data_IF_402494655327
#
_entry.id   IF_402494655327
#
_cell.length_a   1.000
_cell.length_b   1.000
_cell.length_c   1.000
_cell.angle_alpha   90.00
_cell.angle_beta   90.00
_cell.angle_gamma   90.00
#
_symmetry.space_group_name_H-M   'P 1'
#
loop_
_entity.id
_entity.type
_entity.pdbx_description
1 polymer ?
#
# COMPACT_ATOMS: atom_id res chain seq x y z
N UNK A 1 -16.31 4.22 10.46
CA UNK A 1 -17.04 4.67 9.55
C UNK A 1 -16.11 5.79 8.51
N UNK A 2 -15.71 6.70 9.41
CA UNK A 2 -14.64 7.52 8.98
C UNK A 2 -13.38 7.41 8.70
N UNK A 3 -12.84 6.14 8.67
CA UNK A 3 -11.44 5.77 8.92
C UNK A 3 -11.23 5.15 7.41
N UNK A 4 -12.19 3.90 6.68
CA UNK A 4 -12.28 3.00 5.38
C UNK A 4 -11.83 4.19 4.56
N UNK A 5 -12.82 5.61 3.97
CA UNK A 5 -13.13 6.53 3.31
C UNK A 5 -11.30 7.05 3.38
N UNK A 6 -10.71 7.52 4.23
CA UNK A 6 -9.63 8.06 4.98
C UNK A 6 -8.67 7.61 3.94
N UNK A 7 -8.71 6.13 4.78
CA UNK A 7 -7.53 5.10 4.10
C UNK A 7 -7.55 4.88 2.47
N UNK A 8 -8.64 4.74 2.14
CA UNK A 8 -8.74 4.21 0.68
C UNK A 8 -8.25 5.71 -0.10
N UNK A 9 -8.52 7.13 0.29
CA UNK A 9 -8.04 8.40 0.22
C UNK A 9 -6.68 8.61 -0.21
N UNK A 10 -5.85 7.93 0.97
CA UNK A 10 -4.57 7.79 1.35
C UNK A 10 -3.76 6.61 0.25
N UNK A 11 -4.35 5.56 -0.02
CA UNK A 11 -4.18 4.44 -1.03
C UNK A 11 -4.04 5.34 -2.43
N UNK A 12 -5.28 5.90 -2.64
CA UNK A 12 -5.77 6.15 -3.81
C UNK A 12 -4.21 7.88 -4.35
N UNK A 13 -3.70 8.35 -2.99
CA UNK A 13 -3.10 9.44 -3.28
C UNK A 13 -1.83 8.56 -3.22
N UNK A 14 -1.41 7.29 -3.65
CA UNK A 14 -0.22 6.70 -3.59
C UNK A 14 -0.20 6.51 -4.86
N UNK A 15 -1.19 5.86 -5.67
CA UNK A 15 -1.45 5.55 -6.74
C UNK A 15 -1.31 6.58 -7.86
N UNK A 16 -2.01 7.64 -7.68
CA UNK A 16 -2.09 8.96 -8.35
C UNK A 16 -0.85 9.61 -8.27
N UNK A 17 0.24 9.30 -8.71
CA UNK A 17 1.62 9.97 -8.61
C UNK A 17 1.46 11.65 -9.35
N UNK A 18 1.29 11.71 -10.35
CA UNK A 18 1.09 13.28 -11.04
C UNK A 18 -0.12 14.04 -10.24
N UNK A 19 -1.06 13.47 -9.28
CA UNK A 19 -2.13 14.28 -9.10
C UNK A 19 -3.24 14.60 -9.25
N UNK A 20 -3.48 13.98 -10.27
CA UNK A 20 -4.57 14.33 -11.19
C UNK A 20 -6.12 13.95 -10.59
N UNK A 21 -5.93 13.19 -9.97
CA UNK A 21 -7.54 12.42 -9.82
C UNK A 21 -7.49 11.45 -10.16
N UNK A 22 -7.10 10.72 -10.84
CA UNK A 22 -7.43 9.78 -11.96
C UNK A 22 -6.16 8.93 -11.67
N UNK A 23 -6.33 7.53 -11.50
CA UNK A 23 -5.09 6.50 -11.71
C UNK A 23 -5.05 5.81 -12.99
N UNK A 24 -3.84 6.63 -13.89
CA UNK A 24 -3.76 5.52 -15.54
C UNK A 24 -3.03 3.98 -14.92
N UNK A 25 -3.09 3.41 -16.36
CA UNK A 25 -3.04 2.55 -16.26
C UNK A 25 -1.16 2.75 -16.29
N UNK A 26 -0.45 3.58 -16.38
CA UNK A 26 0.54 3.56 -16.15
C UNK A 26 1.66 3.97 -15.06
N UNK A 27 0.64 4.73 -13.83
CA UNK A 27 0.59 4.76 -12.83
C UNK A 27 0.66 3.58 -11.68
N UNK A 28 -0.79 2.52 -11.91
CA UNK A 28 -0.82 1.62 -11.34
C UNK A 28 0.34 0.47 -11.82
N UNK A 29 0.86 0.52 -13.33
CA UNK A 29 1.91 -0.11 -13.31
C UNK A 29 3.31 0.22 -12.93
N UNK A 30 3.62 1.43 -12.36
CA UNK A 30 4.91 1.73 -11.84
C UNK A 30 4.74 1.37 -9.94
N UNK A 31 3.37 1.66 -9.61
CA UNK A 31 2.85 1.40 -8.32
C UNK A 31 2.88 -0.58 -7.78
N UNK A 32 2.49 -0.67 -8.85
CA UNK A 32 2.44 -2.59 -8.98
C UNK A 32 3.81 -3.24 -8.59
N UNK A 33 4.56 -2.58 -9.95
CA UNK A 33 6.25 -3.22 -9.63
C UNK A 33 6.76 -2.78 -8.62
N UNK A 34 6.64 -1.62 -8.14
CA UNK A 34 7.17 -1.28 -6.67
C UNK A 34 6.63 -2.24 -5.32
N UNK A 35 5.68 -2.97 -5.69
CA UNK A 35 5.06 -3.94 -4.70
C UNK A 35 5.55 -5.27 -5.21
N UNK A 36 5.82 -5.71 -6.30
CA UNK A 36 6.00 -6.97 -6.86
C UNK A 36 6.96 -6.54 -8.70
N UNK A 37 6.67 -8.13 -8.86
CA UNK A 37 6.71 -8.38 -10.67
C UNK A 37 5.46 -8.61 -11.13
N UNK A 38 4.90 -7.33 -11.58
CA UNK A 38 3.46 -7.51 -12.73
C UNK A 38 4.21 -7.32 -14.18
N UNK A 39 3.05 -8.29 -14.95
CA UNK A 39 3.30 -8.13 -15.98
C UNK A 39 2.56 -6.93 -16.40
N UNK A 40 2.15 -5.97 -18.06
CA UNK A 40 1.56 -4.90 -18.61
C UNK A 40 0.79 -5.76 -18.82
N UNK A 41 0.93 -7.34 -19.52
CA UNK A 41 -0.47 -7.82 -19.19
C UNK A 41 -1.63 -8.15 -18.40
N UNK A 42 -1.07 -8.62 -16.99
CA UNK A 42 -1.79 -8.38 -15.83
C UNK A 42 -2.47 -6.76 -15.43
N UNK A 43 -2.14 -6.09 -15.45
CA UNK A 43 -1.82 -4.31 -15.68
C UNK A 43 -3.21 -4.05 -16.31
N UNK A 44 -3.22 -4.71 -17.71
CA UNK A 44 -4.22 -4.44 -18.94
C UNK A 44 -5.32 -5.35 -17.91
N UNK A 45 -5.25 -6.64 -17.40
CA UNK A 45 -6.39 -7.31 -17.14
C UNK A 45 -7.18 -6.50 -16.05
N UNK A 46 -6.30 -5.84 -14.69
CA UNK A 46 -6.98 -5.44 -13.91
C UNK A 46 -7.58 -4.04 -13.79
N UNK A 47 -6.79 -3.53 -14.90
CA UNK A 47 -7.24 -2.12 -15.47
C UNK A 47 -8.64 -2.39 -16.09
N UNK A 48 -9.14 -3.09 -17.21
CA UNK A 48 -10.14 -3.54 -17.58
C UNK A 48 -11.27 -4.18 -16.55
N UNK A 49 -10.84 -4.51 -15.55
CA UNK A 49 -11.63 -5.19 -14.28
C UNK A 49 -12.26 -3.96 -13.64
N UNK A 50 -11.88 -2.75 -13.81
CA UNK A 50 -11.35 -1.68 -12.19
C UNK A 50 -12.07 -0.47 -13.25
N UNK A 51 -11.96 -0.47 -14.42
CA UNK A 51 -12.27 0.73 -15.36
C UNK A 51 -13.38 0.04 -15.91
N UNK A 52 -14.70 0.69 -15.73
CA UNK A 52 -15.94 0.70 -15.96
C UNK A 52 -16.83 1.32 -16.57
N UNK A 53 -15.95 2.76 -16.95
CA UNK A 53 -16.51 3.36 -17.58
C UNK A 53 -15.67 3.06 -19.51
N UNK A 54 -14.71 2.68 -19.27
CA UNK A 54 -13.58 2.43 -20.52
C UNK A 54 -13.02 3.71 -20.88
N UNK A 55 -12.58 4.85 -19.80
CA UNK A 55 -12.01 5.57 -20.37
C UNK A 55 -10.40 5.71 -20.48
N UNK A 56 -9.73 4.24 -20.06
CA UNK A 56 -8.59 4.31 -19.51
C UNK A 56 -7.82 4.63 -18.19
N UNK A 57 -8.57 5.45 -17.47
CA UNK A 57 -7.99 5.46 -15.87
C UNK A 57 -9.18 5.17 -15.10
N UNK A 58 -8.76 4.75 -14.04
CA UNK A 58 -9.47 4.40 -12.81
C UNK A 58 -9.96 5.97 -11.87
N UNK A 59 -11.24 6.34 -12.08
CA UNK A 59 -11.78 7.37 -11.01
C UNK A 59 -11.58 6.76 -9.85
N UNK A 60 -11.54 8.12 -9.06
CA UNK A 60 -11.93 7.67 -6.95
C UNK A 60 -13.02 6.68 -7.52
N UNK A 61 -14.18 7.16 -7.68
CA UNK A 61 -15.62 6.51 -7.79
C UNK A 61 -15.33 4.83 -8.19
N UNK A 62 -14.45 4.68 -8.98
CA UNK A 62 -14.67 3.23 -9.60
C UNK A 62 -13.92 2.44 -8.43
N UNK A 63 -12.65 3.37 -8.22
CA UNK A 63 -11.45 2.64 -7.00
C UNK A 63 -12.19 2.22 -6.03
N UNK A 64 -13.25 3.35 -5.67
CA UNK A 64 -14.11 2.76 -3.84
C UNK A 64 -14.88 1.79 -4.08
N UNK A 65 -15.32 1.46 -5.17
CA UNK A 65 -16.54 0.67 -5.96
C UNK A 65 -15.40 -0.88 -5.61
N UNK A 66 -14.60 -0.83 -6.62
CA UNK A 66 -13.00 -1.51 -6.42
C UNK A 66 -12.94 -1.99 -4.96
N UNK A 67 -12.73 -1.13 -4.53
CA UNK A 67 -12.09 -1.07 -2.85
C UNK A 67 -13.12 -2.28 -2.30
N UNK A 68 -14.52 -1.43 -2.24
CA UNK A 68 -15.64 -2.13 -1.44
C UNK A 68 -16.24 -3.85 -2.07
N UNK A 69 -16.29 -4.14 -3.34
CA UNK A 69 -16.16 -5.70 -3.73
C UNK A 69 -14.90 -6.07 -3.45
N UNK A 70 -14.21 -5.74 -3.05
CA UNK A 70 -12.62 -6.61 -2.92
C UNK A 70 -12.36 -6.18 -2.06
N UNK A 71 -12.87 -6.01 -0.70
CA UNK A 71 -12.00 -5.25 0.49
C UNK A 71 -10.94 -6.06 1.08
N UNK A 72 -10.93 -7.23 0.83
CA UNK A 72 -9.58 -8.26 1.51
C UNK A 72 -8.55 -8.10 0.48
N UNK A 73 -8.32 -7.70 -1.44
CA UNK A 73 -7.01 -7.54 -1.78
C UNK A 73 -6.40 -5.88 -1.47
N UNK A 74 -7.54 -5.13 -1.23
CA UNK A 74 -7.22 -3.81 -1.22
C UNK A 74 -6.66 -3.51 0.34
N UNK A 75 -6.60 -4.59 1.56
CA UNK A 75 -6.12 -4.98 2.83
C UNK A 75 -4.80 -4.77 2.51
N UNK A 76 -4.78 -6.03 1.85
CA UNK A 76 -3.28 -6.52 1.44
C UNK A 76 -2.69 -5.87 0.79
N UNK A 77 -2.96 -5.58 -0.08
CA UNK A 77 -2.24 -4.56 -1.21
C UNK A 77 -1.68 -3.10 0.10
N UNK A 78 -2.37 -2.32 0.75
CA UNK A 78 -2.31 -1.53 1.66
C UNK A 78 -1.26 -1.83 2.25
N UNK A 79 -1.28 -2.82 3.42
CA UNK A 79 -0.83 -3.39 4.12
C UNK A 79 0.34 -3.90 3.83
N UNK A 80 0.85 -4.46 2.73
CA UNK A 80 2.16 -4.55 1.89
C UNK A 80 3.10 -2.91 1.61
N UNK A 81 2.03 -2.13 1.04
CA UNK A 81 2.68 -0.90 1.13
C UNK A 81 2.92 -0.17 2.40
N UNK A 82 2.03 -0.24 3.49
CA UNK A 82 2.75 0.28 4.76
C UNK A 82 3.52 -0.32 5.41
N UNK A 83 4.00 -1.84 5.27
CA UNK A 83 4.49 -2.64 5.68
C UNK A 83 6.51 -2.53 5.72
N UNK A 84 6.27 -1.49 4.55
CA UNK A 84 7.65 -1.63 4.08
C UNK A 84 8.63 -0.07 4.85
N UNK A 85 7.85 0.42 6.05
CA UNK A 85 7.84 1.07 7.53
C UNK A 85 7.70 0.34 8.64
N UNK A 86 6.82 -0.67 8.88
CA UNK A 86 6.23 -1.21 9.89
C UNK A 86 7.31 -2.08 10.10
N UNK A 87 7.54 -3.22 9.41
CA UNK A 87 8.73 -4.25 9.72
C UNK A 87 10.42 -3.48 9.92
N UNK A 88 10.60 -2.56 9.44
CA UNK A 88 11.61 -1.83 10.10
C UNK A 88 11.31 -1.05 11.12
N UNK A 89 10.26 -0.51 11.96
CA UNK A 89 10.44 0.07 13.15
C UNK A 89 9.96 -1.09 14.07
N UNK A 90 9.24 -2.24 13.92
CA UNK A 90 8.88 -3.13 14.76
C UNK A 90 10.36 -4.15 14.62
N UNK A 91 11.25 -4.26 14.19
CA UNK A 91 12.41 -5.46 14.09
C UNK A 91 13.49 -4.50 14.47
N UNK A 92 13.33 -3.14 14.63
CA UNK A 92 14.35 -2.32 15.62
C UNK A 92 14.09 -2.47 16.72
N UNK A 93 12.33 -2.28 16.98
CA UNK A 93 12.12 -1.84 18.40
C UNK A 93 12.31 -3.52 18.96
N UNK A 94 12.36 -4.04 18.40
CA UNK A 94 12.85 -5.67 19.01
C UNK A 94 14.60 -6.37 19.23
N UNK A 95 15.05 -4.90 18.24
CA UNK A 95 16.90 -4.90 18.92
C UNK A 95 17.03 -4.43 20.27
N UNK A 96 16.50 -3.22 19.82
CA UNK A 96 16.92 -2.34 21.11
C UNK A 96 16.44 -2.47 22.18
N UNK A 97 15.44 -3.76 22.61
CA UNK A 97 14.66 -4.07 23.98
C UNK A 97 15.41 -5.30 24.48
N UNK A 98 16.46 -5.78 23.83
CA UNK A 98 18.10 -6.64 24.27
C UNK A 98 18.82 -5.89 24.91
N UNK A 99 18.90 -4.86 24.89
CA UNK A 99 20.39 -4.59 25.45
C UNK A 99 20.45 -3.79 26.65
N UNK A 100 19.10 -4.28 27.01
CA UNK A 100 18.84 -3.43 28.71
C UNK A 100 18.98 -4.66 29.87
N UNK A 101 18.90 -5.80 29.24
CA UNK A 101 18.61 -7.31 30.55
C UNK A 101 20.26 -7.76 30.42
N UNK A 102 21.14 -7.00 30.12
CA UNK A 102 22.19 -7.56 30.75
C UNK A 102 23.44 -6.44 31.62
N UNK A 103 22.91 -5.69 32.55
CA UNK A 103 23.58 -5.26 33.70
C UNK A 103 24.08 -6.40 34.32
N UNK A 104 24.85 -7.36 34.15
CA UNK A 104 26.23 -8.30 34.73
C UNK A 104 27.07 -7.06 34.78
N UNK A 105 27.44 -5.95 34.81
CA UNK A 105 28.44 -4.83 35.75
C UNK A 105 29.38 -5.33 36.64
N UNK A 106 30.65 -6.18 36.23
CA UNK A 106 31.41 -6.32 37.35
C UNK A 106 31.82 -5.22 38.11
N UNK A 107 31.56 -4.27 37.51
CA UNK A 107 32.88 -3.05 37.64
C UNK A 107 32.00 -1.89 38.74
N UNK A 108 31.08 -2.31 39.26
CA UNK A 108 30.06 -1.45 40.43
C UNK A 108 31.10 -1.23 41.47
N UNK A 109 31.73 0.16 41.70
CA UNK A 109 32.38 0.50 42.95
C UNK A 109 31.84 1.34 43.27
#
# INVERSE_FOLDING_TARGET
MADEKSELERIFKRFDLNGDGQISATELGDCLKSLGSVTPEEIKRMMAEIDTDGDGFISFHEFLDFAKANSGLMKDVAKRMFNSLVIYYSMIFQFYGQVERSTNNPYAI
#
